data_IF_235725626260
#
_entry.id   IF_235725626260
#
_cell.length_a   1.000
_cell.length_b   1.000
_cell.length_c   1.000
_cell.angle_alpha   90.00
_cell.angle_beta   90.00
_cell.angle_gamma   90.00
#
_symmetry.space_group_name_H-M   'P 1'
#
loop_
_entity.id
_entity.type
_entity.pdbx_description
1 polymer ?
#
# COMPACT_ATOMS: atom_id res chain seq x y z
N UNK A 1 -12.66 22.86 -0.16
CA UNK A 1 -13.55 23.10 0.53
C UNK A 1 -12.80 21.76 1.65
N UNK A 2 -13.23 21.66 2.71
CA UNK A 2 -12.88 21.17 4.01
C UNK A 2 -13.35 19.81 4.17
N UNK A 3 -12.72 18.99 4.02
CA UNK A 3 -13.19 17.36 4.54
C UNK A 3 -12.32 16.71 5.65
N UNK A 4 -13.10 15.78 6.05
CA UNK A 4 -12.03 14.77 7.11
C UNK A 4 -11.69 13.76 6.50
N UNK A 5 -10.48 13.12 6.90
CA UNK A 5 -9.90 11.96 6.43
C UNK A 5 -8.98 11.13 7.45
N UNK A 6 -9.98 10.37 7.28
CA UNK A 6 -9.54 8.89 8.69
C UNK A 6 -8.26 8.20 8.39
N UNK A 7 -6.73 8.85 8.17
CA UNK A 7 -5.54 8.07 8.15
C UNK A 7 -4.73 7.61 9.28
N UNK A 8 -4.86 6.02 9.46
CA UNK A 8 -3.31 5.26 10.17
C UNK A 8 -4.34 5.82 11.59
N UNK A 9 -5.71 5.46 11.73
CA UNK A 9 -6.31 5.93 13.27
C UNK A 9 -6.03 7.48 13.42
N UNK A 10 -6.28 8.55 12.66
CA UNK A 10 -5.80 9.97 12.90
C UNK A 10 -7.03 10.50 12.36
N UNK A 11 -7.75 11.14 12.85
CA UNK A 11 -8.58 12.42 11.80
C UNK A 11 -7.73 13.54 11.48
N UNK A 12 -7.61 13.90 10.40
CA UNK A 12 -7.00 15.14 9.78
C UNK A 12 -8.38 15.79 9.08
N UNK A 13 -8.51 16.64 9.07
CA UNK A 13 -9.07 17.81 8.32
C UNK A 13 -8.61 18.41 7.18
N UNK A 14 -8.92 18.85 6.36
CA UNK A 14 -8.10 18.20 4.66
C UNK A 14 -8.51 19.48 4.21
N UNK A 15 -8.18 20.51 3.65
CA UNK A 15 -8.80 22.03 2.68
C UNK A 15 -7.71 21.41 1.59
N UNK A 16 -8.73 20.83 0.90
CA UNK A 16 -8.08 20.83 -0.83
C UNK A 16 -9.36 20.89 -1.74
N UNK A 17 -9.47 20.63 -2.78
CA UNK A 17 -10.01 20.63 -3.90
C UNK A 17 -10.34 19.42 -4.22
N UNK A 18 -11.80 19.07 -4.14
CA UNK A 18 -12.44 17.74 -4.35
C UNK A 18 -12.08 16.88 -4.89
N UNK A 19 -11.40 16.95 -5.84
CA UNK A 19 -11.05 15.87 -7.31
C UNK A 19 -9.69 16.14 -6.74
N UNK A 20 -8.45 16.19 -5.96
CA UNK A 20 -7.18 16.44 -5.68
C UNK A 20 -7.22 14.53 -5.44
N UNK A 21 -6.25 14.13 -5.65
CA UNK A 21 -5.80 12.52 -5.81
C UNK A 21 -5.65 12.45 -4.35
N UNK A 22 -6.06 11.57 -4.02
CA UNK A 22 -6.06 10.69 -2.42
C UNK A 22 -4.21 11.18 -2.04
N UNK A 23 -3.31 10.63 -3.28
CA UNK A 23 -1.69 10.29 -3.01
C UNK A 23 -0.94 11.63 -2.71
N UNK A 24 -1.84 12.95 -3.66
CA UNK A 24 -1.07 14.29 -3.18
C UNK A 24 -1.84 14.54 -1.44
N UNK A 25 -2.69 14.58 -1.07
CA UNK A 25 -3.03 14.52 0.30
C UNK A 25 -2.38 14.52 0.88
N UNK A 26 -2.18 12.62 0.97
CA UNK A 26 -1.37 12.25 1.74
C UNK A 26 0.12 12.36 1.83
N UNK A 27 0.89 13.04 0.30
CA UNK A 27 2.02 13.17 0.75
C UNK A 27 2.14 14.91 1.11
N UNK A 28 1.35 16.19 0.68
CA UNK A 28 1.33 17.37 0.54
C UNK A 28 1.15 17.67 1.50
N UNK A 29 -0.78 17.37 2.21
CA UNK A 29 -0.90 18.23 2.74
C UNK A 29 -0.87 17.18 4.36
N UNK A 30 -1.18 15.86 4.62
CA UNK A 30 -0.76 15.38 5.56
C UNK A 30 0.93 14.93 5.94
N UNK A 31 1.68 15.10 4.62
CA UNK A 31 2.83 14.71 5.13
C UNK A 31 3.31 13.50 5.42
N UNK A 32 2.56 12.68 5.00
CA UNK A 32 3.30 10.77 4.68
C UNK A 32 3.86 10.69 3.71
N UNK A 33 5.21 10.59 3.73
CA UNK A 33 5.57 10.39 2.41
C UNK A 33 5.86 9.66 1.80
N UNK A 34 5.57 8.49 2.67
CA UNK A 34 6.11 6.61 2.42
C UNK A 34 5.42 6.34 1.05
N UNK A 35 4.08 6.66 0.81
CA UNK A 35 3.93 6.33 -0.48
C UNK A 35 3.47 7.01 -1.45
N UNK A 36 4.16 6.56 -2.52
CA UNK A 36 5.52 7.06 -3.22
C UNK A 36 4.14 7.17 -4.88
N UNK A 37 4.83 8.21 -5.79
CA UNK A 37 4.33 8.41 -7.11
C UNK A 37 5.11 7.71 -8.19
N UNK A 38 4.23 7.25 -9.26
CA UNK A 38 4.80 6.71 -9.99
C UNK A 38 4.59 7.24 -11.15
N UNK A 39 3.34 6.40 -12.06
CA UNK A 39 2.47 6.53 -13.10
C UNK A 39 1.34 7.53 -13.07
N UNK A 40 1.00 7.78 -12.14
CA UNK A 40 -0.22 8.66 -11.91
C UNK A 40 -1.60 8.08 -12.45
N UNK A 41 -1.69 6.98 -13.12
CA UNK A 41 -2.92 6.48 -14.12
C UNK A 41 -3.13 5.51 -12.99
N UNK A 42 -2.79 4.81 -12.60
CA UNK A 42 -3.22 3.55 -11.43
C UNK A 42 -2.72 2.77 -12.29
N UNK A 43 -1.84 2.35 -12.52
CA UNK A 43 -1.03 1.00 -13.18
C UNK A 43 0.34 0.60 -12.50
N UNK A 44 1.00 1.89 -11.81
CA UNK A 44 2.36 0.84 -11.30
C UNK A 44 1.92 0.63 -9.82
N UNK A 45 0.91 0.79 -8.90
CA UNK A 45 0.94 0.76 -7.88
C UNK A 45 1.93 1.64 -6.62
N UNK A 46 3.21 2.06 -7.38
CA UNK A 46 4.07 2.70 -6.08
C UNK A 46 3.01 3.32 -5.13
N UNK A 47 1.78 3.90 -5.73
CA UNK A 47 0.61 4.59 -4.53
C UNK A 47 -0.34 3.90 -3.76
N UNK A 48 -0.29 2.70 -3.87
CA UNK A 48 -0.75 1.79 -3.18
C UNK A 48 -1.65 1.95 -1.87
N UNK A 49 -2.35 2.06 -1.33
CA UNK A 49 -2.91 2.27 0.28
C UNK A 49 -3.89 1.09 0.48
N UNK A 50 -4.07 1.25 1.63
CA UNK A 50 -5.20 0.27 2.19
C UNK A 50 -6.48 1.34 2.70
N UNK A 51 -8.01 0.82 1.69
CA UNK A 51 -9.22 1.61 1.99
C UNK A 51 -10.12 0.72 2.83
N UNK A 52 -10.01 0.56 3.54
CA UNK A 52 -11.08 -0.13 4.48
C UNK A 52 -10.23 -1.69 4.18
N UNK A 53 -9.35 -1.96 4.08
CA UNK A 53 -8.76 -3.22 3.76
C UNK A 53 -8.44 -3.86 2.47
N UNK A 54 -8.95 -2.86 1.54
CA UNK A 54 -8.67 -3.23 0.10
C UNK A 54 -7.47 -1.98 -0.87
N UNK A 55 -6.56 -2.82 -1.21
CA UNK A 55 -5.58 -2.22 -1.86
C UNK A 55 -6.04 -1.35 -3.00
N UNK A 56 -5.47 0.27 -2.74
CA UNK A 56 -6.41 1.10 -3.97
C UNK A 56 -4.71 1.83 -4.72
N UNK A 57 -5.18 2.27 -5.64
CA UNK A 57 -4.17 3.00 -6.13
C UNK A 57 -4.34 4.57 -5.68
N UNK A 58 -3.96 5.21 -4.81
CA UNK A 58 -3.81 6.50 -4.25
C UNK A 58 -4.19 7.62 -5.18
N UNK A 59 -2.88 7.34 -6.37
CA UNK A 59 -3.13 8.34 -7.32
C UNK A 59 -4.71 8.64 -8.85
N UNK A 60 -5.18 7.33 -8.52
CA UNK A 60 -6.34 7.44 -9.35
C UNK A 60 -7.43 7.84 -8.40
N UNK A 61 -7.95 7.78 -7.16
CA UNK A 61 -8.65 8.21 -6.42
C UNK A 61 -8.86 9.52 -5.89
N UNK A 62 -9.84 9.88 -6.22
CA UNK A 62 -10.19 11.36 -5.27
C UNK A 62 -10.28 11.48 -3.67
N UNK A 63 -9.34 12.36 -2.97
CA UNK A 63 -9.42 12.18 -1.42
C UNK A 63 -11.07 12.29 -0.70
N UNK A 64 -12.02 13.41 -1.29
CA UNK A 64 -13.25 13.61 -0.93
C UNK A 64 -14.06 12.28 -1.12
N UNK A 65 -13.71 11.80 -2.08
CA UNK A 65 -14.51 10.54 -2.23
C UNK A 65 -14.22 9.10 -1.29
N UNK A 66 -13.41 9.10 -0.73
CA UNK A 66 -13.10 8.27 0.71
C UNK A 66 -13.62 8.70 2.30
N UNK A 67 -13.78 9.76 2.22
CA UNK A 67 -13.85 10.93 3.48
C UNK A 67 -15.04 9.64 4.05
N UNK A 68 -14.61 9.47 5.75
CA UNK A 68 -15.08 8.64 6.57
C UNK A 68 -14.53 6.75 6.35
N UNK A 69 -13.72 6.74 5.23
CA UNK A 69 -13.40 5.04 5.27
C UNK A 69 -11.98 5.12 5.79
N UNK A 70 -11.74 3.92 6.26
CA UNK A 70 -10.49 3.86 6.69
C UNK A 70 -8.82 3.74 5.94
N UNK A 71 -8.32 4.83 5.85
CA UNK A 71 -7.14 4.80 5.31
C UNK A 71 -6.03 4.33 5.84
N UNK A 72 -4.88 3.28 5.40
CA UNK A 72 -4.07 2.49 5.73
C UNK A 72 -2.59 3.09 4.90
N UNK A 73 -1.48 3.77 5.29
CA UNK A 73 -0.52 3.87 4.79
C UNK A 73 0.57 3.28 5.07
N UNK A 74 1.76 3.00 4.49
CA UNK A 74 2.75 2.09 4.78
C UNK A 74 3.26 2.35 6.40
N UNK A 75 2.65 3.67 6.25
CA UNK A 75 3.68 4.52 7.83
C UNK A 75 2.42 4.16 9.09
N UNK A 76 1.52 3.59 8.84
CA UNK A 76 0.92 3.12 9.52
C UNK A 76 0.17 1.45 9.73
N UNK A 77 0.64 0.67 8.65
CA UNK A 77 0.85 -0.86 8.85
C UNK A 77 1.19 -1.42 10.27
N UNK A 78 2.26 -0.83 10.48
CA UNK A 78 2.82 -1.55 12.12
C UNK A 78 3.69 -0.32 12.89
N UNK A 79 3.69 -0.03 14.04
CA UNK A 79 4.24 0.88 14.94
C UNK A 79 6.12 0.37 14.68
N UNK A 80 6.32 -0.87 14.54
CA UNK A 80 7.93 -0.87 14.58
C UNK A 80 8.10 -2.02 13.41
N UNK A 81 7.24 -2.42 12.23
CA UNK A 81 8.04 -2.40 11.10
C UNK A 81 7.55 -4.20 11.22
N UNK A 82 6.60 -4.60 12.46
CA UNK A 82 6.74 -6.37 12.97
C UNK A 82 5.56 -6.83 12.24
N UNK A 83 4.61 -6.37 10.94
CA UNK A 83 3.97 -7.04 10.36
C UNK A 83 4.47 -8.12 9.80
N UNK A 84 3.64 -9.21 9.68
CA UNK A 84 4.40 -10.60 9.29
C UNK A 84 4.95 -10.47 7.70
N UNK A 85 4.20 -9.52 6.80
CA UNK A 85 4.57 -9.20 5.36
C UNK A 85 5.65 -8.15 5.66
N UNK A 86 5.81 -7.26 6.20
CA UNK A 86 7.24 -6.59 6.77
C UNK A 86 8.40 -7.24 7.05
N UNK A 87 8.19 -8.66 8.15
CA UNK A 87 9.40 -9.51 8.48
C UNK A 87 9.83 -9.97 7.38
N UNK A 88 8.48 -10.80 6.28
CA UNK A 88 9.13 -11.43 5.07
C UNK A 88 10.17 -10.00 4.20
N UNK A 89 9.62 -9.34 4.17
CA UNK A 89 10.20 -8.59 2.89
C UNK A 89 11.69 -8.59 3.42
N UNK A 90 12.21 -7.94 5.24
CA UNK A 90 13.32 -7.99 5.66
C UNK A 90 14.08 -9.59 5.04
N UNK A 91 13.27 -10.55 6.18
CA UNK A 91 14.07 -11.86 5.35
C UNK A 91 14.77 -12.20 4.29
N UNK A 92 13.71 -11.73 3.17
CA UNK A 92 13.92 -12.16 1.86
C UNK A 92 14.72 -11.11 1.50
N UNK A 93 15.40 -10.27 1.96
CA UNK A 93 16.16 -9.09 1.24
C UNK A 93 15.36 -8.00 0.06
N UNK A 94 13.99 -7.99 -0.22
CA UNK A 94 13.09 -7.84 -1.26
C UNK A 94 13.65 -6.21 -2.17
N UNK A 95 14.09 -5.84 -1.46
CA UNK A 95 13.79 -4.75 -2.52
C UNK A 95 15.21 -3.98 -2.59
N UNK A 96 15.63 -3.38 -3.95
CA UNK A 96 16.43 -3.38 -4.45
C UNK A 96 16.26 -1.37 -4.48
N UNK A 97 16.25 -0.60 -5.27
CA UNK A 97 16.18 1.06 -4.71
C UNK A 97 15.08 1.42 -4.07
N UNK A 98 14.44 0.56 -3.49
CA UNK A 98 13.24 0.08 -2.42
C UNK A 98 11.90 1.44 -2.96
N UNK A 99 12.06 1.90 -3.88
CA UNK A 99 10.68 3.44 -4.67
C UNK A 99 9.61 2.65 -4.10
N UNK A 100 9.03 1.33 -5.09
CA UNK A 100 7.90 0.42 -5.06
C UNK A 100 7.50 -0.33 -3.98
N UNK A 101 8.34 -0.50 -2.96
CA UNK A 101 8.24 -1.21 -2.00
C UNK A 101 6.50 -1.03 -0.80
N UNK A 102 6.94 0.21 -0.83
CA UNK A 102 5.73 0.87 0.12
C UNK A 102 4.08 0.14 -0.56
N UNK A 103 3.88 0.06 -1.78
CA UNK A 103 2.79 -0.30 -2.22
C UNK A 103 3.09 -1.68 -2.59
N UNK A 104 4.08 -2.38 -2.63
CA UNK A 104 4.05 -3.62 -2.66
C UNK A 104 3.66 -4.59 -1.48
N UNK A 105 4.23 -3.95 -0.26
CA UNK A 105 3.85 -4.61 0.88
C UNK A 105 2.10 -4.10 0.97
N UNK A 106 2.09 -3.56 0.78
CA UNK A 106 0.24 -2.84 1.14
C UNK A 106 -0.10 -3.80 0.08
N UNK A 107 -0.11 -3.63 -0.88
CA UNK A 107 -1.02 -5.01 -2.25
C UNK A 107 -0.47 -6.53 -1.25
N UNK A 108 0.30 -7.09 -1.16
CA UNK A 108 0.37 -7.69 -0.52
C UNK A 108 -0.61 -8.05 1.10
N UNK A 109 -0.01 -7.25 1.79
CA UNK A 109 -1.19 -7.50 2.67
C UNK A 109 -3.06 -7.41 2.92
N UNK A 110 -2.90 -6.99 1.55
CA UNK A 110 -4.72 -6.69 0.69
C UNK A 110 -5.21 -8.35 0.39
N UNK A 111 -3.98 -8.98 -0.03
CA UNK A 111 -3.89 -10.16 -0.89
C UNK A 111 -3.97 -11.05 0.31
N UNK A 112 -3.03 -11.42 1.03
CA UNK A 112 -2.84 -11.85 2.25
C UNK A 112 -4.50 -12.09 3.08
N UNK A 113 -4.75 -11.23 3.29
CA UNK A 113 -6.21 -10.89 4.09
C UNK A 113 -7.53 -11.94 3.28
N UNK A 114 -7.33 -11.56 1.65
CA UNK A 114 -8.47 -12.17 1.17
C UNK A 114 -8.30 -13.87 0.97
N UNK A 115 -6.67 -13.98 0.44
CA UNK A 115 -6.36 -15.58 0.41
C UNK A 115 -5.22 -15.62 1.09
N UNK A 116 -5.66 -16.28 2.41
CA UNK A 116 -4.35 -16.43 3.45
C UNK A 116 -3.46 -17.35 3.35
N UNK A 117 -3.57 -17.99 2.02
CA UNK A 117 -2.54 -19.15 1.36
C UNK A 117 -2.50 -19.20 -0.12
N UNK A 118 -2.28 -18.11 -0.49
CA UNK A 118 -2.38 -17.93 -2.42
C UNK A 118 -1.34 -18.98 -2.47
N UNK A 119 -1.74 -19.22 -3.93
CA UNK A 119 -0.40 -20.32 -4.78
C UNK A 119 0.39 -19.11 -5.41
N UNK A 120 1.22 -19.46 -6.24
CA UNK A 120 1.67 -18.87 -7.37
C UNK A 120 1.03 -18.45 -8.03
N UNK A 121 0.24 -18.88 -8.45
CA UNK A 121 -0.75 -18.18 -9.65
C UNK A 121 -1.71 -17.17 -9.77
N UNK A 122 -2.20 -17.35 -8.13
CA UNK A 122 -2.87 -16.46 -7.53
C UNK A 122 -2.40 -14.87 -7.02
N UNK A 123 -0.66 -15.53 -6.33
CA UNK A 123 0.34 -14.30 -6.24
C UNK A 123 0.38 -13.56 -8.21
N UNK A 124 0.68 -14.52 -8.87
CA UNK A 124 1.14 -13.35 -10.33
C UNK A 124 -0.09 -12.80 -10.34
N UNK A 125 -1.42 -13.08 -10.28
CA UNK A 125 -2.74 -12.33 -10.85
C UNK A 125 -3.01 -11.36 -10.12
N UNK A 126 -2.52 -11.41 -8.66
CA UNK A 126 -3.34 -10.43 -7.77
C UNK A 126 -2.30 -9.35 -7.63
N UNK A 127 -0.73 -9.29 -7.63
CA UNK A 127 0.33 -8.75 -7.38
C UNK A 127 0.79 -8.10 -9.20
N UNK A 128 -0.31 -6.87 -9.23
CA UNK A 128 -0.19 -6.30 -10.22
C UNK A 128 0.94 -4.91 -9.91
N UNK A 129 1.04 -4.77 -8.85
CA UNK A 129 2.33 -3.67 -8.82
C UNK A 129 3.99 -3.74 -9.23
N UNK A 130 4.34 -2.66 -10.59
CA UNK A 130 5.67 -3.06 -11.09
C UNK A 130 6.69 -2.97 -10.22
N UNK A 131 7.85 -3.32 -10.71
CA UNK A 131 9.25 -2.91 -9.81
C UNK A 131 10.37 -3.15 -10.78
N UNK A 132 10.77 -2.10 -11.26
CA UNK A 132 11.95 -1.68 -12.09
C UNK A 132 12.63 -2.15 -12.08
N UNK A 133 13.61 -2.81 -10.40
CA UNK A 133 14.60 -3.18 -10.49
C UNK A 133 14.19 -4.80 -10.21
N UNK A 134 12.92 -5.34 -10.83
CA UNK A 134 12.84 -6.79 -10.94
C UNK A 134 12.49 -7.91 -10.36
N UNK A 135 12.45 -7.05 -8.56
CA UNK A 135 12.51 -8.11 -7.77
C UNK A 135 11.61 -9.05 -7.27
N UNK A 136 10.48 -9.23 -8.56
CA UNK A 136 9.33 -10.03 -8.14
C UNK A 136 9.43 -11.38 -7.62
N UNK A 137 10.22 -12.41 -7.61
CA UNK A 137 11.23 -13.22 -7.65
C UNK A 137 10.95 -13.51 -5.99
N UNK A 138 11.58 -12.54 -5.25
CA UNK A 138 11.73 -12.38 -4.39
C UNK A 138 10.66 -11.65 -3.34
N UNK A 139 9.96 -11.18 -4.04
CA UNK A 139 8.47 -10.83 -3.53
C UNK A 139 7.28 -11.78 -3.61
N UNK A 140 7.47 -12.88 -4.42
CA UNK A 140 6.55 -14.11 -4.09
C UNK A 140 7.39 -14.68 -2.99
N UNK A 141 8.35 -14.98 -2.82
CA UNK A 141 9.08 -15.68 -1.83
C UNK A 141 8.61 -15.46 -0.37
N UNK A 142 8.46 -14.00 -0.48
CA UNK A 142 8.14 -12.99 1.22
C UNK A 142 6.09 -13.46 1.16
N UNK A 143 5.91 -13.03 0.17
CA UNK A 143 4.14 -13.47 0.27
C UNK A 143 4.05 -14.81 1.09
N UNK A 144 4.80 -15.99 0.50
CA UNK A 144 4.92 -17.30 1.01
C UNK A 144 4.98 -17.15 2.45
N UNK A 145 6.35 -16.84 2.66
CA UNK A 145 6.71 -16.77 4.17
C UNK A 145 5.65 -15.68 5.36
N UNK A 146 5.66 -14.54 4.98
CA UNK A 146 4.06 -13.73 5.35
C UNK A 146 3.11 -14.44 5.75
N UNK A 147 2.30 -15.55 4.72
CA UNK A 147 1.16 -16.70 4.67
C UNK A 147 1.63 -17.16 5.52
N UNK A 148 2.89 -18.07 6.01
CA UNK A 148 3.38 -19.10 7.03
C UNK A 148 3.87 -18.16 8.36
N UNK A 149 4.28 -16.74 8.59
CA UNK A 149 3.91 -16.27 9.81
C UNK A 149 2.70 -15.99 10.39
N UNK A 150 1.68 -15.71 9.30
CA UNK A 150 0.36 -15.57 9.83
C UNK A 150 -0.26 -16.54 10.55
N UNK A 151 0.31 -17.70 10.21
CA UNK A 151 -0.10 -19.11 10.91
C UNK A 151 -1.25 -19.61 9.96
#
# INVERSE_FOLDING_TARGET
MAFTLLVNGVQYSVDAEPETPLLWVLRDTIGLTGTKYGCGIGQCGACTVLIDGVAVRSCFVQASRVAGKKITTIEGLSADGSHPVQLAWKEFDVPQCGYCQSGQILAAVALLEKQPKPSDADIDAQMTNACRCGTYHRIRQAIHRAAALRG
#
